data_IF_340052659754
#
_entry.id   IF_340052659754
#
_cell.length_a   1.000
_cell.length_b   1.000
_cell.length_c   1.000
_cell.angle_alpha   90.00
_cell.angle_beta   90.00
_cell.angle_gamma   90.00
#
_symmetry.space_group_name_H-M   'P 1'
#
loop_
_entity.id
_entity.type
_entity.pdbx_description
1 polymer ?
#
# COMPACT_ATOMS: atom_id res chain seq x y z
N UNK A 1 7.78 -4.55 -20.56
CA UNK A 1 7.44 -4.81 -19.09
C UNK A 1 8.64 -4.85 -18.49
N UNK A 2 8.14 -4.54 -17.48
CA UNK A 2 9.16 -3.80 -16.01
C UNK A 2 9.50 -5.24 -15.61
N UNK A 3 10.79 -5.30 -14.94
CA UNK A 3 11.10 -6.62 -13.95
C UNK A 3 10.27 -6.82 -12.67
N UNK A 4 10.80 -7.01 -11.57
CA UNK A 4 10.28 -6.94 -10.44
C UNK A 4 10.83 -6.00 -9.40
N UNK A 5 12.38 -5.75 -9.51
CA UNK A 5 13.15 -5.03 -9.50
C UNK A 5 12.81 -3.50 -9.92
N UNK A 6 12.47 -3.27 -11.12
CA UNK A 6 11.91 -2.05 -11.14
C UNK A 6 10.64 -1.00 -11.33
N UNK A 7 9.95 -2.48 -11.35
CA UNK A 7 8.40 -2.22 -10.88
C UNK A 7 8.11 -2.09 -9.50
N UNK A 8 8.46 -3.35 -8.98
CA UNK A 8 8.04 -3.28 -7.55
C UNK A 8 9.43 -3.41 -6.59
N UNK A 9 8.76 -2.99 -5.23
CA UNK A 9 10.32 -3.00 -4.46
C UNK A 9 10.32 -4.58 -3.84
N UNK A 10 11.10 -4.79 -3.81
CA UNK A 10 11.78 -6.23 -3.21
C UNK A 10 12.33 -5.91 -1.77
N UNK A 11 11.62 -5.82 -1.32
CA UNK A 11 12.03 -5.83 0.75
C UNK A 11 11.36 -7.01 1.21
N UNK A 12 11.02 -5.85 2.65
CA UNK A 12 10.60 -7.28 3.57
C UNK A 12 9.08 -7.87 3.24
N UNK A 13 8.24 -6.85 2.37
CA UNK A 13 6.89 -6.86 1.82
C UNK A 13 6.75 -6.84 -0.06
N UNK A 14 6.30 -7.19 -0.16
CA UNK A 14 5.70 -7.16 -2.20
C UNK A 14 5.01 -5.35 -1.84
N UNK A 15 5.46 -4.63 -2.47
CA UNK A 15 4.53 -3.24 -2.44
C UNK A 15 4.87 -2.42 -3.81
N UNK A 16 3.97 -2.03 -4.02
CA UNK A 16 3.62 -1.35 -5.45
C UNK A 16 3.71 0.56 -5.14
N UNK A 17 4.51 1.10 -5.42
CA UNK A 17 4.52 2.62 -5.63
C UNK A 17 3.45 3.20 -6.52
N UNK A 18 2.98 4.50 -6.04
CA UNK A 18 2.23 4.96 -6.62
C UNK A 18 3.00 5.94 -7.82
N UNK A 19 2.20 5.74 -9.15
CA UNK A 19 2.05 6.88 -10.26
C UNK A 19 1.71 8.35 -10.13
N UNK A 20 2.21 8.82 -10.59
CA UNK A 20 1.79 10.63 -10.90
C UNK A 20 0.07 11.01 -10.47
N UNK A 21 -0.65 10.45 -11.15
CA UNK A 21 -1.79 10.59 -10.70
C UNK A 21 -2.71 10.21 -9.72
N UNK A 22 -2.14 8.99 -8.85
CA UNK A 22 -2.63 8.46 -7.76
C UNK A 22 -1.80 9.49 -6.76
N UNK A 23 -0.49 9.15 -7.15
CA UNK A 23 0.43 10.64 -5.84
C UNK A 23 -0.58 11.71 -5.09
N UNK A 24 -1.29 12.42 -6.77
CA UNK A 24 -2.18 13.48 -6.65
C UNK A 24 -3.43 13.24 -5.82
N UNK A 25 -4.00 12.07 -6.30
CA UNK A 25 -5.36 12.27 -4.96
C UNK A 25 -5.23 11.62 -3.87
N UNK A 26 -3.99 11.01 -3.91
CA UNK A 26 -3.15 10.61 -2.28
C UNK A 26 -2.86 12.42 -1.76
N UNK A 27 -2.52 13.10 -2.44
CA UNK A 27 -2.29 14.49 -1.66
C UNK A 27 -3.11 15.15 -1.83
N UNK A 28 -4.48 15.16 -2.32
CA UNK A 28 -5.17 15.81 -1.93
C UNK A 28 -6.34 15.48 -1.18
N UNK A 29 -5.93 14.00 -0.57
CA UNK A 29 -6.61 12.99 0.60
C UNK A 29 -5.90 13.56 2.25
N UNK A 30 -4.81 13.63 1.63
CA UNK A 30 -3.47 13.97 3.07
C UNK A 30 -4.35 15.67 3.69
N UNK A 31 -4.48 16.53 2.47
CA UNK A 31 -4.88 17.83 2.62
C UNK A 31 -6.59 17.89 3.47
N UNK A 32 -6.97 16.89 3.51
CA UNK A 32 -8.74 16.89 3.74
C UNK A 32 -8.43 16.62 5.33
N UNK A 33 -7.16 16.29 6.04
CA UNK A 33 -7.25 15.61 7.29
C UNK A 33 -7.23 16.99 8.26
N UNK A 34 -7.87 17.17 9.04
CA UNK A 34 -7.78 18.38 10.30
C UNK A 34 -7.38 17.70 11.18
N UNK A 35 -6.88 16.61 11.82
CA UNK A 35 -6.61 16.29 12.94
C UNK A 35 -5.17 16.63 13.16
N UNK A 36 -4.79 17.74 14.00
CA UNK A 36 -3.99 18.32 14.07
C UNK A 36 -2.75 17.37 14.79
N UNK A 37 -2.96 16.46 15.07
CA UNK A 37 -1.81 15.31 15.81
C UNK A 37 -1.69 14.26 14.79
N UNK A 38 -1.96 14.41 13.49
CA UNK A 38 -1.79 13.96 12.46
C UNK A 38 -0.41 14.51 11.28
N UNK A 39 0.73 13.69 10.87
CA UNK A 39 1.70 14.42 10.45
C UNK A 39 1.35 13.56 8.24
N UNK A 40 1.11 14.04 7.37
CA UNK A 40 1.51 13.36 6.64
C UNK A 40 2.41 12.57 5.53
N UNK A 41 2.88 11.77 5.24
CA UNK A 41 3.61 10.77 5.05
C UNK A 41 4.51 11.26 3.59
N UNK A 42 5.76 11.08 3.58
CA UNK A 42 6.53 12.16 2.29
C UNK A 42 6.03 11.01 1.09
N UNK A 43 6.13 11.25 0.03
CA UNK A 43 5.43 10.80 -1.15
C UNK A 43 6.36 9.81 -1.55
N UNK A 44 7.57 9.32 -1.26
CA UNK A 44 8.64 8.59 -1.50
C UNK A 44 7.72 6.99 -0.57
N UNK A 45 6.83 7.62 0.54
CA UNK A 45 7.17 6.52 1.83
C UNK A 45 5.29 6.22 1.39
N UNK A 46 4.62 6.96 -0.04
CA UNK A 46 3.22 6.11 -0.21
C UNK A 46 3.65 4.92 -0.84
N UNK A 47 2.75 3.91 -0.59
CA UNK A 47 2.85 2.73 -1.14
C UNK A 47 1.35 1.90 -0.94
N UNK A 48 0.99 1.06 -1.75
CA UNK A 48 0.20 -0.01 -1.58
C UNK A 48 0.99 -1.24 -0.95
N UNK A 49 0.76 -1.84 -0.03
CA UNK A 49 1.29 -3.27 0.05
C UNK A 49 0.60 -4.53 -0.46
N UNK A 50 1.24 -5.04 -1.30
CA UNK A 50 0.27 -6.26 -2.29
C UNK A 50 0.40 -7.54 -1.24
N UNK A 51 1.86 -8.01 -0.94
CA UNK A 51 2.16 -9.11 0.18
C UNK A 51 2.70 -9.57 0.94
N UNK A 52 2.05 -9.27 2.39
CA UNK A 52 2.72 -9.38 3.74
C UNK A 52 4.40 -10.08 3.50
N UNK A 53 4.75 -9.28 5.10
CA UNK A 53 6.45 -9.99 5.15
C UNK A 53 6.55 -11.70 5.59
N UNK A 54 5.56 -12.17 5.56
CA UNK A 54 5.62 -13.38 6.23
C UNK A 54 5.51 -14.66 4.86
N UNK A 55 4.32 -14.09 3.85
CA UNK A 55 3.94 -14.68 2.60
C UNK A 55 5.39 -14.70 1.88
N UNK A 56 5.51 -13.49 1.57
CA UNK A 56 6.81 -12.90 0.61
C UNK A 56 7.75 -13.43 0.61
N UNK A 57 8.37 -13.72 1.93
CA UNK A 57 9.51 -14.14 2.54
C UNK A 57 9.89 -15.64 1.94
N UNK A 58 8.66 -16.36 2.02
CA UNK A 58 8.22 -17.71 1.62
C UNK A 58 8.93 -17.78 -0.29
N UNK A 59 8.03 -17.19 -0.78
CA UNK A 59 8.12 -16.54 -2.34
C UNK A 59 8.85 -15.83 -3.32
N UNK A 60 10.04 -14.67 -2.59
CA UNK A 60 10.28 -13.77 -3.43
C UNK A 60 11.41 -14.21 -3.87
N UNK A 61 12.02 -15.23 -3.43
CA UNK A 61 13.12 -15.82 -4.70
C UNK A 61 12.66 -16.18 -6.29
N UNK A 62 11.66 -16.73 -5.98
CA UNK A 62 10.98 -17.35 -7.42
C UNK A 62 10.93 -16.12 -8.39
N UNK A 63 10.60 -14.77 -7.67
CA UNK A 63 10.17 -13.72 -8.60
C UNK A 63 11.21 -12.75 -8.70
N UNK A 64 12.38 -12.67 -7.74
CA UNK A 64 13.52 -11.57 -8.13
C UNK A 64 13.74 -11.00 -9.50
N UNK A 65 13.65 -12.00 -10.46
CA UNK A 65 14.41 -11.45 -11.44
C UNK A 65 13.06 -11.40 -12.76
N UNK A 66 12.03 -12.03 -12.59
CA UNK A 66 10.72 -12.06 -13.60
C UNK A 66 10.02 -10.75 -13.64
N UNK A 67 9.71 -10.96 -15.21
CA UNK A 67 8.73 -9.45 -15.18
C UNK A 67 7.17 -9.55 -15.19
N UNK A 68 6.56 -8.54 -14.67
CA UNK A 68 5.48 -8.52 -14.31
C UNK A 68 4.49 -8.16 -14.67
N UNK A 69 3.34 -8.67 -14.68
CA UNK A 69 2.37 -7.78 -15.75
C UNK A 69 1.67 -7.07 -15.09
N UNK A 70 1.65 -5.75 -15.71
CA UNK A 70 1.31 -4.54 -15.27
C UNK A 70 -0.41 -4.37 -15.27
N UNK A 71 -0.85 -3.37 -14.21
CA UNK A 71 -1.77 -3.26 -13.53
C UNK A 71 -2.78 -2.61 -14.93
N UNK A 72 -4.01 -3.21 -15.37
CA UNK A 72 -4.86 -2.73 -16.49
C UNK A 72 -6.23 -2.60 -15.83
N UNK A 73 -6.39 -2.22 -14.82
CA UNK A 73 -7.67 -1.42 -14.16
C UNK A 73 -6.78 0.16 -13.49
N UNK A 74 -7.71 0.98 -13.95
CA UNK A 74 -7.90 2.50 -12.63
C UNK A 74 -7.79 2.25 -11.07
N UNK A 75 -7.02 2.85 -10.54
CA UNK A 75 -6.98 2.41 -8.88
C UNK A 75 -7.91 4.02 -9.06
N UNK A 76 -8.27 4.19 -7.82
CA UNK A 76 -9.30 5.17 -7.01
C UNK A 76 -9.26 5.34 -5.98
N UNK A 77 -9.29 5.57 -4.91
CA UNK A 77 -9.23 5.70 -3.54
C UNK A 77 -10.40 6.23 -3.07
N UNK A 78 -11.13 5.81 -1.70
CA UNK A 78 -11.67 5.91 -0.33
C UNK A 78 -11.74 6.80 0.22
N UNK A 79 -12.46 7.84 1.15
CA UNK A 79 -12.64 9.07 1.85
C UNK A 79 -11.18 8.08 2.87
N UNK A 80 -10.26 8.98 3.47
CA UNK A 80 -9.29 8.41 4.57
C UNK A 80 -10.59 7.95 5.77
N UNK A 81 -9.76 7.52 6.47
CA UNK A 81 -10.05 6.81 7.30
C UNK A 81 -9.03 6.63 8.82
N UNK A 82 -9.33 7.25 9.86
CA UNK A 82 -8.41 7.20 10.86
C UNK A 82 -8.40 5.97 11.46
N UNK A 83 -7.46 4.95 12.26
CA UNK A 83 -7.19 3.97 13.24
C UNK A 83 -6.30 4.36 13.71
N UNK A 84 -6.75 3.14 15.15
CA UNK A 84 -5.74 3.50 16.24
C UNK A 84 -5.32 2.42 16.39
N UNK A 85 -4.06 1.99 16.69
CA UNK A 85 -3.24 1.00 17.46
C UNK A 85 -2.52 0.92 18.50
N UNK A 86 -1.95 0.23 18.86
CA UNK A 86 -1.13 0.19 20.53
C UNK A 86 -0.07 0.73 20.32
N UNK A 87 0.24 1.21 21.42
CA UNK A 87 1.29 2.02 22.12
C UNK A 87 0.85 3.67 21.60
N UNK A 88 -0.41 3.97 21.67
CA UNK A 88 -0.58 5.32 21.12
C UNK A 88 -0.37 5.70 19.94
N UNK A 89 -0.44 4.61 18.83
CA UNK A 89 -0.24 5.21 17.37
C UNK A 89 -1.34 5.14 16.89
N UNK A 90 -1.55 5.85 15.95
CA UNK A 90 -2.72 6.62 15.10
C UNK A 90 -2.23 6.61 13.37
N UNK A 91 -3.26 6.58 12.52
CA UNK A 91 -3.03 6.88 11.26
C UNK A 91 -4.23 6.98 11.08
N UNK A 92 -3.96 7.34 9.72
CA UNK A 92 -5.42 8.07 8.39
C UNK A 92 -4.34 6.96 7.28
N UNK A 93 -5.66 6.12 6.81
CA UNK A 93 -5.36 5.41 5.68
C UNK A 93 -6.34 5.52 4.77
N UNK A 94 -5.91 5.24 3.30
CA UNK A 94 -7.25 5.54 2.05
C UNK A 94 -7.87 3.57 1.63
N UNK A 95 -8.41 3.64 1.39
CA UNK A 95 -8.20 1.70 0.65
C UNK A 95 -8.94 2.29 -0.53
N UNK A 96 -8.30 1.61 -1.23
CA UNK A 96 -8.30 1.03 -3.14
C UNK A 96 -10.24 1.22 -3.23
N UNK A 97 -10.20 1.92 -3.89
CA UNK A 97 -11.82 0.77 -4.71
C UNK A 97 -12.09 -0.05 -5.00
N UNK A 98 -10.92 -0.77 -5.65
CA UNK A 98 -11.18 -1.56 -6.65
C UNK A 98 -10.24 -2.81 -5.68
N UNK A 99 -11.21 -3.22 -4.78
CA UNK A 99 -10.45 -4.44 -3.49
C UNK A 99 -10.51 -5.98 -4.58
N UNK A 100 -11.53 -6.15 -5.39
CA UNK A 100 -11.46 -7.27 -5.99
C UNK A 100 -10.48 -7.62 -6.84
N UNK A 101 -10.04 -6.56 -7.96
CA UNK A 101 -9.25 -6.63 -8.94
C UNK A 101 -8.46 -6.30 -8.46
N UNK A 102 -8.12 -5.90 -6.95
CA UNK A 102 -6.22 -6.13 -6.85
C UNK A 102 -6.37 -7.15 -5.93
N UNK A 103 -7.02 -8.24 -5.47
CA UNK A 103 -7.32 -9.43 -5.33
C UNK A 103 -6.53 -10.51 -6.43
N UNK A 104 -7.58 -10.29 -7.76
CA UNK A 104 -7.57 -11.72 -8.85
C UNK A 104 -6.32 -10.67 -9.28
N UNK A 105 -5.36 -9.72 -9.66
CA UNK A 105 -4.05 -9.27 -9.86
C UNK A 105 -2.82 -9.91 -8.88
N UNK A 106 -3.25 -9.34 -8.03
CA UNK A 106 -2.16 -9.96 -6.55
C UNK A 106 -1.89 -12.16 -6.89
N UNK A 107 -3.25 -12.00 -7.07
CA UNK A 107 -3.73 -13.91 -7.27
C UNK A 107 -2.61 -14.04 -8.79
N UNK A 108 -2.99 -13.09 -9.84
CA UNK A 108 -2.29 -14.13 -11.04
C UNK A 108 -0.57 -13.73 -11.16
N UNK A 109 -0.23 -12.74 -10.37
CA UNK A 109 1.12 -11.88 -10.10
C UNK A 109 2.25 -12.91 -9.46
N UNK A 110 1.19 -13.54 -8.33
CA UNK A 110 2.02 -14.48 -7.39
C UNK A 110 1.84 -15.88 -6.69
N UNK A 111 0.58 -15.97 -7.02
CA UNK A 111 -0.64 -17.59 -6.53
C UNK A 111 -0.55 -17.36 -5.62
N UNK A 112 -0.85 -16.69 -4.89
CA UNK A 112 -1.12 -16.34 -3.19
C UNK A 112 -1.95 -15.17 -3.21
N UNK A 113 -2.88 -15.30 -2.31
CA UNK A 113 -3.94 -13.85 -1.98
C UNK A 113 -4.24 -14.17 -0.54
N UNK A 114 -3.95 -13.55 0.52
CA UNK A 114 -4.46 -13.25 2.11
C UNK A 114 -5.93 -12.74 1.40
N UNK A 115 -6.92 -13.59 1.67
CA UNK A 115 -8.68 -13.37 1.63
C UNK A 115 -8.90 -12.18 1.95
N UNK A 116 -8.90 -11.95 3.55
CA UNK A 116 -8.43 -11.23 4.88
C UNK A 116 -7.71 -9.76 4.57
N UNK A 117 -6.92 -9.64 3.39
CA UNK A 117 -6.25 -8.38 3.04
C UNK A 117 -7.10 -7.07 2.80
N UNK A 118 -6.74 -5.77 3.28
CA UNK A 118 -7.70 -5.07 2.52
C UNK A 118 -6.45 -3.80 2.07
N UNK A 119 -6.67 -3.66 0.75
CA UNK A 119 -5.48 -2.93 0.22
C UNK A 119 -5.63 -1.17 0.10
N UNK A 120 -4.47 -0.86 0.79
CA UNK A 120 -4.67 1.06 1.05
C UNK A 120 -3.22 1.33 1.05
N UNK A 121 -3.59 2.60 1.02
CA UNK A 121 -2.85 3.49 1.11
C UNK A 121 -2.62 4.30 2.88
N UNK A 122 -1.43 4.08 3.22
CA UNK A 122 -1.50 5.25 4.52
C UNK A 122 -0.75 6.29 4.31
N UNK A 123 -1.51 7.21 4.59
CA UNK A 123 -1.25 8.54 4.56
C UNK A 123 -0.52 9.20 5.31
N UNK A 124 -0.79 9.24 6.27
CA UNK A 124 -0.44 10.18 8.10
C UNK A 124 -0.31 9.23 8.82
N UNK A 125 0.36 9.87 9.74
CA UNK A 125 0.44 9.02 11.11
C UNK A 125 0.88 9.89 12.19
N UNK A 126 1.09 10.18 13.71
CA UNK A 126 1.40 10.91 14.86
C UNK A 126 2.99 11.43 14.37
N UNK A 127 3.99 10.39 13.74
CA UNK A 127 5.43 11.39 13.76
C UNK A 127 5.78 11.28 12.28
N UNK A 128 4.68 11.06 11.43
CA UNK A 128 5.22 11.18 9.63
C UNK A 128 6.09 10.10 8.76
N UNK A 129 6.62 9.33 9.87
CA UNK A 129 7.06 8.60 9.63
C UNK A 129 6.49 6.96 9.41
N UNK A 130 6.91 6.20 7.93
CA UNK A 130 5.73 5.39 7.99
C UNK A 130 6.08 3.95 8.29
N UNK A 131 7.07 3.89 9.15
CA UNK A 131 7.28 2.76 10.16
C UNK A 131 6.21 3.09 11.41
N UNK A 132 5.88 3.84 11.82
CA UNK A 132 4.66 4.37 12.75
C UNK A 132 3.43 4.43 12.72
N UNK A 133 3.35 4.02 10.99
CA UNK A 133 2.10 3.44 11.32
C UNK A 133 1.29 2.47 11.25
N UNK A 134 -0.16 2.33 11.57
CA UNK A 134 -1.08 1.47 12.09
C UNK A 134 -0.96 0.32 11.33
N UNK A 135 -0.42 -1.03 11.71
CA UNK A 135 0.26 -2.04 10.28
C UNK A 135 -1.21 -2.91 9.94
N UNK A 136 -2.17 -2.76 11.03
CA UNK A 136 -3.51 -3.56 10.85
C UNK A 136 -4.20 -2.85 10.31
N UNK A 137 -4.89 -2.75 9.12
CA UNK A 137 -6.39 -2.30 8.57
C UNK A 137 -7.14 -3.35 8.32
N UNK A 138 -8.41 -2.63 9.04
CA UNK A 138 -9.44 -4.10 8.55
C UNK A 138 -10.51 -3.48 7.81
#
# INVERSE_FOLDING_TARGET
MKTLKEYLKIESVLKMTLNAAQTKQIQALQKSITDKDIKPLAVKDLHITLVDGNEWKSIRREYRDKELKEIDFNITFEKPQRIEGENGRASYYSKITQQKQMHDYVKGLVGVVNRGRVYHVSIGNRTGRVGDSVREVK
#
